data_IF_140639204945
#
_entry.id   IF_140639204945
#
_cell.length_a   1.000
_cell.length_b   1.000
_cell.length_c   1.000
_cell.angle_alpha   90.00
_cell.angle_beta   90.00
_cell.angle_gamma   90.00
#
_symmetry.space_group_name_H-M   'P 1'
#
loop_
_entity.id
_entity.type
_entity.pdbx_description
1 polymer ?
#
# COMPACT_ATOMS: atom_id res chain seq x y z
N UNK A 1 29.86 -13.99 3.71
CA UNK A 1 28.95 -13.49 2.85
C UNK A 1 29.37 -13.61 1.52
N UNK A 2 29.48 -14.01 0.26
CA UNK A 2 29.94 -13.89 -1.00
C UNK A 2 29.07 -12.47 -1.36
N UNK A 3 29.69 -11.19 -1.25
CA UNK A 3 28.80 -9.86 -1.45
C UNK A 3 28.78 -10.26 -3.31
N UNK A 4 29.39 -10.42 -4.06
CA UNK A 4 29.50 -10.43 -5.38
C UNK A 4 27.84 -11.77 -5.49
N UNK A 5 27.50 -12.70 -5.05
CA UNK A 5 26.28 -13.42 -5.20
C UNK A 5 25.50 -12.84 -4.60
N UNK A 6 25.54 -11.86 -3.73
CA UNK A 6 24.22 -11.32 -3.01
C UNK A 6 24.23 -10.21 -4.03
N UNK A 7 24.95 -8.89 -4.42
CA UNK A 7 24.88 -8.27 -5.96
C UNK A 7 24.55 -8.61 -6.73
N UNK A 8 25.05 -9.81 -7.58
CA UNK A 8 24.06 -10.28 -8.86
C UNK A 8 23.00 -10.35 -8.31
N UNK A 9 22.21 -11.32 -7.51
CA UNK A 9 21.13 -11.77 -7.18
C UNK A 9 20.28 -10.80 -6.44
N UNK A 10 20.58 -9.29 -6.19
CA UNK A 10 19.79 -8.10 -6.36
C UNK A 10 19.66 -6.96 -7.93
N UNK A 11 20.66 -7.33 -8.17
CA UNK A 11 20.69 -7.04 -10.07
C UNK A 11 19.49 -7.82 -10.73
N UNK A 12 19.47 -9.44 -10.56
CA UNK A 12 18.23 -9.77 -10.99
C UNK A 12 17.39 -9.72 -10.74
N UNK A 13 16.79 -9.20 -9.90
CA UNK A 13 15.51 -8.88 -8.64
C UNK A 13 15.19 -7.62 -9.51
N UNK A 14 16.08 -6.30 -9.32
CA UNK A 14 16.12 -5.37 -10.03
C UNK A 14 15.27 -5.30 -11.50
N UNK A 15 16.03 -5.64 -12.39
CA UNK A 15 15.99 -6.42 -13.59
C UNK A 15 14.58 -6.93 -13.72
N UNK A 16 14.02 -7.79 -12.55
CA UNK A 16 12.78 -8.04 -12.84
C UNK A 16 11.70 -7.40 -12.88
N UNK A 17 11.72 -6.21 -12.07
CA UNK A 17 10.87 -5.26 -10.98
C UNK A 17 10.94 -3.97 -12.01
N UNK A 18 11.90 -3.77 -13.02
CA UNK A 18 11.37 -3.03 -14.62
C UNK A 18 11.42 -3.54 -15.66
N UNK A 19 11.44 -4.70 -15.75
CA UNK A 19 10.36 -5.49 -17.11
C UNK A 19 8.95 -5.07 -16.19
N UNK A 20 8.92 -5.74 -15.27
CA UNK A 20 7.49 -5.12 -14.95
C UNK A 20 6.48 -3.85 -15.10
N UNK A 21 7.86 -2.73 -14.40
CA UNK A 21 7.29 -1.30 -14.56
C UNK A 21 7.06 -1.51 -15.71
N UNK A 22 7.81 -1.82 -17.45
CA UNK A 22 7.84 -1.33 -18.53
C UNK A 22 6.21 -1.93 -19.18
N UNK A 23 5.95 -3.16 -18.79
CA UNK A 23 4.99 -3.98 -19.26
C UNK A 23 3.83 -3.21 -18.69
N UNK A 24 3.53 -3.21 -17.36
CA UNK A 24 2.45 -2.39 -16.86
C UNK A 24 2.28 -0.80 -17.70
N UNK A 25 3.11 -0.38 -18.16
CA UNK A 25 3.11 1.02 -18.39
C UNK A 25 2.93 1.14 -20.13
N UNK A 26 2.91 -0.32 -20.80
CA UNK A 26 2.25 -0.32 -22.07
C UNK A 26 0.82 -0.06 -21.77
N UNK A 27 0.24 -0.41 -20.48
CA UNK A 27 -1.19 -0.06 -20.50
C UNK A 27 -1.75 1.38 -20.13
N UNK A 28 -0.51 1.49 -18.69
CA UNK A 28 -0.82 2.34 -17.74
C UNK A 28 -0.21 3.82 -18.48
N UNK A 29 -0.88 4.54 -18.06
CA UNK A 29 0.18 6.35 -18.18
C UNK A 29 -0.29 7.08 -17.26
N UNK A 30 1.06 7.61 -16.92
CA UNK A 30 0.87 9.26 -15.67
C UNK A 30 0.61 8.42 -14.30
N UNK A 31 0.60 7.21 -13.80
CA UNK A 31 0.65 6.50 -12.80
C UNK A 31 1.85 5.78 -12.13
N UNK A 32 2.89 6.55 -12.91
CA UNK A 32 4.10 5.67 -12.30
C UNK A 32 4.66 5.59 -10.86
N UNK A 33 4.21 6.32 -9.84
CA UNK A 33 4.38 6.48 -8.26
C UNK A 33 3.16 5.73 -8.05
N UNK A 34 2.08 5.11 -8.31
CA UNK A 34 1.30 4.83 -8.04
C UNK A 34 1.72 3.38 -8.10
N UNK A 35 1.72 2.95 -9.59
CA UNK A 35 2.82 1.29 -9.67
C UNK A 35 3.58 1.04 -8.73
N UNK A 36 4.98 2.31 -8.51
CA UNK A 36 5.89 1.53 -7.53
C UNK A 36 5.55 1.32 -6.48
N UNK A 37 4.45 2.11 -5.84
CA UNK A 37 4.13 1.99 -4.27
C UNK A 37 3.43 0.56 -4.38
N UNK A 38 2.52 -0.10 -5.08
CA UNK A 38 2.17 -1.04 -5.46
C UNK A 38 3.35 -2.43 -5.50
N UNK A 39 4.48 -2.22 -6.13
CA UNK A 39 5.23 -2.91 -6.51
C UNK A 39 5.65 -2.94 -4.51
N UNK A 40 5.89 -1.71 -4.31
CA UNK A 40 6.85 -2.17 -2.88
C UNK A 40 5.94 -2.87 -1.79
N UNK A 41 4.46 -2.55 -1.84
CA UNK A 41 3.68 -3.03 -0.66
C UNK A 41 3.67 -4.54 -1.11
N UNK A 42 3.74 -5.38 -2.24
CA UNK A 42 3.79 -6.52 -2.82
C UNK A 42 5.41 -6.88 -2.48
N UNK A 43 6.63 -6.92 -2.42
CA UNK A 43 7.76 -6.73 -2.00
C UNK A 43 7.54 -7.03 -0.50
N UNK A 44 7.03 -5.80 0.03
CA UNK A 44 7.01 -5.57 1.82
C UNK A 44 6.23 -6.41 2.37
N UNK A 45 5.29 -7.57 1.76
CA UNK A 45 4.22 -8.31 2.66
C UNK A 45 3.17 -6.87 3.03
N UNK A 46 2.97 -5.94 2.62
CA UNK A 46 2.00 -4.91 3.22
C UNK A 46 0.89 -4.44 2.53
N UNK A 47 -0.06 -3.87 2.77
CA UNK A 47 -1.12 -3.57 2.37
C UNK A 47 -1.33 -2.12 2.13
N UNK A 48 -2.29 -1.26 1.16
CA UNK A 48 -1.85 -0.14 0.48
C UNK A 48 -3.51 0.57 0.64
N UNK A 49 -3.04 1.63 1.17
CA UNK A 49 -4.32 2.77 0.85
C UNK A 49 -4.59 3.76 0.18
N UNK A 50 -5.28 3.65 -0.57
CA UNK A 50 -5.28 5.03 -1.89
C UNK A 50 -6.42 6.02 -1.34
N UNK A 51 -6.12 7.12 -1.50
CA UNK A 51 -6.95 8.17 -1.64
C UNK A 51 -6.60 9.06 -2.22
N UNK A 52 -8.12 9.34 -3.15
CA UNK A 52 -8.28 9.86 -4.53
C UNK A 52 -9.39 10.19 -5.25
N UNK A 53 -9.61 10.68 -6.29
CA UNK A 53 -10.77 11.16 -6.38
C UNK A 53 -11.43 10.05 -7.54
N UNK A 54 -12.68 9.54 -7.47
CA UNK A 54 -12.71 8.72 -9.02
C UNK A 54 -12.37 9.20 -10.14
N UNK A 55 -12.19 8.10 -10.95
CA UNK A 55 -11.97 7.69 -12.54
C UNK A 55 -10.05 8.22 -12.60
N UNK A 56 -9.39 7.69 -11.62
CA UNK A 56 -7.93 8.05 -11.66
C UNK A 56 -7.16 6.40 -11.78
N UNK A 57 -7.89 6.09 -12.89
CA UNK A 57 -7.70 4.49 -13.85
C UNK A 57 -7.17 3.45 -12.28
N UNK A 58 -7.63 3.58 -11.25
CA UNK A 58 -6.84 2.99 -10.18
C UNK A 58 -7.61 1.13 -10.07
N UNK A 59 -8.24 1.12 -10.50
CA UNK A 59 -8.66 -0.64 -10.75
C UNK A 59 -8.24 -1.21 -12.31
N UNK A 60 -7.92 -0.07 -13.34
CA UNK A 60 -6.96 -0.41 -14.31
C UNK A 60 -5.44 -1.09 -13.96
N UNK A 61 -5.29 -0.23 -13.18
CA UNK A 61 -3.77 -0.05 -12.50
C UNK A 61 -3.49 -1.34 -12.19
N UNK A 62 -4.42 -1.43 -11.19
CA UNK A 62 -4.31 -3.02 -10.06
C UNK A 62 -4.37 -4.54 -11.45
N UNK A 63 -5.48 -4.46 -12.13
CA UNK A 63 -5.99 -5.11 -12.75
C UNK A 63 -4.59 -5.68 -14.01
N UNK A 64 -4.35 -4.86 -14.09
CA UNK A 64 -2.83 -4.74 -15.34
C UNK A 64 -1.38 -5.22 -14.17
N UNK A 65 -1.26 -4.47 -13.55
CA UNK A 65 -0.48 -5.25 -12.40
C UNK A 65 -0.41 -6.91 -12.09
N UNK A 66 -1.93 -7.03 -11.64
CA UNK A 66 -2.30 -8.78 -11.58
C UNK A 66 -1.81 -9.46 -12.76
N UNK A 67 -2.30 -9.10 -13.59
CA UNK A 67 -1.79 -9.86 -15.44
C UNK A 67 -0.67 -9.82 -15.45
N UNK A 68 0.35 -8.94 -15.45
CA UNK A 68 1.68 -8.91 -15.24
C UNK A 68 2.56 -9.90 -14.34
N UNK A 69 2.04 -9.82 -12.99
CA UNK A 69 2.21 -10.70 -12.31
C UNK A 69 1.83 -12.35 -12.09
N UNK A 70 0.85 -12.91 -12.84
CA UNK A 70 0.62 -13.61 -13.15
C UNK A 70 -0.37 -14.13 -11.78
N UNK A 71 -1.18 -13.29 -11.22
CA UNK A 71 -1.95 -12.88 -9.98
C UNK A 71 -3.32 -13.15 -10.18
N UNK A 72 -4.26 -13.65 -9.28
CA UNK A 72 -5.33 -13.49 -9.14
C UNK A 72 -5.52 -12.00 -8.96
N UNK A 73 -7.23 -11.38 -9.40
CA UNK A 73 -7.18 -10.28 -9.29
C UNK A 73 -9.20 -9.99 -8.63
N UNK A 74 -9.41 -9.85 -7.96
CA UNK A 74 -10.99 -9.43 -7.50
C UNK A 74 -10.95 -8.14 -6.98
N UNK A 75 -11.83 -7.20 -7.58
CA UNK A 75 -12.72 -6.14 -7.14
C UNK A 75 -13.83 -6.33 -6.16
N UNK A 76 -14.03 -5.42 -4.86
CA UNK A 76 -15.55 -5.44 -3.96
C UNK A 76 -15.36 -3.96 -4.38
N UNK A 77 -17.01 -3.40 -4.18
CA UNK A 77 -17.61 -2.16 -3.80
C UNK A 77 -17.93 -2.15 -2.40
N UNK A 78 -17.67 -1.47 -1.92
CA UNK A 78 -18.20 -1.07 -0.80
C UNK A 78 -19.29 -0.34 -0.51
N UNK A 79 -20.33 -0.66 0.03
CA UNK A 79 -21.68 -0.25 0.22
C UNK A 79 -22.54 -0.35 1.49
N UNK A 80 -22.85 0.67 2.23
CA UNK A 80 -23.54 0.53 3.67
C UNK A 80 -24.66 -0.56 3.25
N UNK A 81 -25.01 -1.51 2.56
CA UNK A 81 -25.77 -2.45 2.97
C UNK A 81 -24.90 -4.22 2.95
N UNK A 82 -23.76 -3.82 2.38
CA UNK A 82 -22.39 -5.08 2.63
C UNK A 82 -22.46 -5.86 3.94
N UNK A 83 -22.58 -6.90 3.87
CA UNK A 83 -22.21 -7.76 4.83
C UNK A 83 -20.65 -8.42 5.19
N UNK A 84 -20.12 -8.82 6.55
CA UNK A 84 -18.90 -9.57 6.57
C UNK A 84 -18.91 -10.79 5.40
N UNK A 85 -19.83 -11.70 5.69
CA UNK A 85 -20.07 -12.15 4.81
C UNK A 85 -19.91 -12.62 3.48
N UNK A 86 -19.98 -11.16 2.80
CA UNK A 86 -20.39 -11.02 1.44
C UNK A 86 -18.43 -10.39 1.14
N UNK A 87 -17.66 -10.04 2.35
CA UNK A 87 -16.05 -9.81 1.81
C UNK A 87 -15.62 -11.52 2.45
N UNK A 88 -15.42 -12.32 3.16
CA UNK A 88 -14.98 -13.38 3.42
C UNK A 88 -15.70 -14.73 3.13
N UNK A 89 -16.96 -14.60 3.06
CA UNK A 89 -17.67 -16.06 2.88
C UNK A 89 -18.97 -16.42 4.01
N UNK A 90 -19.34 -17.43 3.17
CA UNK A 90 -20.50 -18.30 4.22
C UNK A 90 -20.77 -19.17 4.23
N UNK A 91 -20.95 -20.21 4.99
CA UNK A 91 -21.43 -21.13 4.92
C UNK A 91 -23.05 -21.72 4.15
N UNK A 92 -23.26 -22.08 2.80
CA UNK A 92 -24.51 -22.36 2.07
C UNK A 92 -25.35 -23.82 2.23
N UNK A 93 -26.29 -23.62 2.77
CA UNK A 93 -27.44 -25.06 2.74
C UNK A 93 -27.30 -25.39 1.63
N UNK A 94 -26.92 -26.78 1.07
CA UNK A 94 -27.30 -27.13 -0.21
C UNK A 94 -28.56 -27.98 0.39
N UNK A 95 -29.52 -27.97 -0.70
CA UNK A 95 -30.61 -28.49 -0.67
C UNK A 95 -30.64 -30.09 -1.24
N UNK A 96 -29.77 -30.44 -2.10
CA UNK A 96 -29.78 -31.49 -2.62
C UNK A 96 -28.86 -32.45 -1.57
N UNK A 97 -28.02 -31.81 -1.14
CA UNK A 97 -27.46 -33.04 0.05
C UNK A 97 -27.76 -33.08 1.18
N UNK A 98 -28.34 -31.94 1.81
CA UNK A 98 -28.71 -31.73 3.19
C UNK A 98 -27.47 -31.46 4.01
N UNK A 99 -26.67 -30.58 3.21
CA UNK A 99 -25.52 -30.29 4.05
C UNK A 99 -24.94 -28.58 4.06
N UNK A 100 -24.41 -28.50 4.84
CA UNK A 100 -23.88 -26.91 5.01
C UNK A 100 -21.95 -26.97 3.81
N UNK A 101 -22.18 -25.85 2.88
CA UNK A 101 -20.88 -26.33 2.00
C UNK A 101 -20.21 -24.85 2.20
N UNK A 102 -19.02 -24.66 2.74
CA UNK A 102 -18.25 -22.63 2.51
C UNK A 102 -17.85 -22.69 0.95
N UNK A 103 -19.00 -21.20 0.91
CA UNK A 103 -19.02 -20.59 -0.17
C UNK A 103 -18.04 -19.43 0.29
N UNK A 104 -16.41 -19.87 -0.28
CA UNK A 104 -15.50 -18.48 -0.31
C UNK A 104 -15.96 -17.13 -1.23
N UNK A 105 -15.80 -15.85 -0.19
CA UNK A 105 -15.73 -14.59 -0.75
C UNK A 105 -14.97 -13.90 -1.41
N UNK A 106 -14.77 -12.80 -1.90
CA UNK A 106 -14.02 -12.52 -2.30
C UNK A 106 -12.21 -12.36 -1.78
N UNK A 107 -12.06 -12.46 -0.60
CA UNK A 107 -10.72 -12.36 -0.39
C UNK A 107 -10.10 -13.51 -0.60
N UNK A 108 -10.52 -14.57 -0.84
CA UNK A 108 -10.12 -15.52 -1.80
C UNK A 108 -8.79 -15.06 -2.79
N UNK A 109 -8.32 -14.26 -2.74
CA UNK A 109 -7.59 -13.52 -4.03
C UNK A 109 -5.78 -13.18 -3.83
N UNK A 110 -5.12 -13.33 -4.58
CA UNK A 110 -3.81 -12.41 -4.44
C UNK A 110 -3.95 -11.20 -4.35
N UNK A 111 -4.68 -10.70 -5.50
CA UNK A 111 -5.32 -8.79 -5.57
C UNK A 111 -6.03 -8.91 -5.00
N UNK A 112 -6.57 -7.70 -4.19
CA UNK A 112 -7.94 -7.52 -3.82
C UNK A 112 -8.07 -5.95 -3.92
N UNK A 113 -9.10 -5.46 -4.41
CA UNK A 113 -9.50 -3.83 -4.39
C UNK A 113 -10.63 -4.07 -3.53
N UNK A 114 -10.67 -3.54 -2.48
CA UNK A 114 -11.79 -2.68 -1.63
C UNK A 114 -11.75 -1.48 -1.95
N UNK A 115 -13.09 -1.38 -2.92
CA UNK A 115 -13.40 0.59 -3.34
C UNK A 115 -14.24 1.20 -2.71
N UNK A 116 -13.66 1.85 -2.09
CA UNK A 116 -14.71 2.99 -1.07
C UNK A 116 -14.87 2.17 -0.11
N UNK A 117 -13.89 1.35 0.90
CA UNK A 117 -13.59 0.70 1.73
C UNK A 117 -14.95 1.99 3.16
N UNK A 118 -14.54 3.24 3.13
CA UNK A 118 -15.19 3.89 4.29
C UNK A 118 -17.06 3.97 3.82
N UNK A 119 -17.17 3.36 2.76
CA UNK A 119 -18.94 3.45 3.07
C UNK A 119 -19.62 2.43 3.45
N UNK A 120 -18.98 1.12 4.01
CA UNK A 120 -19.20 0.21 4.42
C UNK A 120 -19.58 0.28 6.35
N UNK A 121 -20.57 -0.47 6.47
CA UNK A 121 -20.64 -0.61 7.92
C UNK A 121 -18.91 -1.03 8.76
N UNK A 122 -18.73 -0.17 9.83
CA UNK A 122 -17.63 -0.68 10.97
C UNK A 122 -17.65 -2.41 10.58
N UNK A 123 -18.42 -3.16 11.05
CA UNK A 123 -18.56 -4.48 10.87
C UNK A 123 -17.78 -5.39 9.47
N UNK A 124 -17.89 -4.82 8.80
CA UNK A 124 -17.30 -4.96 7.08
C UNK A 124 -15.91 -5.27 7.21
N UNK A 125 -15.53 -3.49 7.66
CA UNK A 125 -13.95 -3.06 7.54
C UNK A 125 -13.68 -4.09 8.74
N UNK A 126 -13.82 -4.08 9.35
CA UNK A 126 -12.89 -5.11 10.45
C UNK A 126 -13.04 -6.63 9.59
N UNK A 127 -13.91 -7.18 9.49
CA UNK A 127 -13.60 -8.35 8.56
C UNK A 127 -12.63 -8.44 7.99
N UNK A 128 -12.71 -7.65 7.01
CA UNK A 128 -11.08 -7.43 5.63
C UNK A 128 -10.41 -7.61 6.52
N UNK A 129 -10.24 -6.02 7.58
CA UNK A 129 -8.82 -5.49 8.21
C UNK A 129 -8.23 -6.83 9.17
N UNK A 130 -9.32 -8.14 9.45
CA UNK A 130 -8.42 -8.92 9.97
C UNK A 130 -7.63 -10.03 8.92
N UNK A 131 -8.78 -9.69 8.19
CA UNK A 131 -7.91 -10.92 6.99
C UNK A 131 -7.10 -10.73 6.75
N UNK A 132 -7.08 -9.22 6.13
CA UNK A 132 -5.39 -8.69 6.12
C UNK A 132 -4.15 -8.74 7.05
N UNK A 133 -4.59 -8.83 8.22
CA UNK A 133 -3.66 -9.00 9.41
C UNK A 133 -3.12 -10.56 9.98
N UNK A 134 -4.41 -11.61 9.50
CA UNK A 134 -4.47 -13.08 10.30
C UNK A 134 -3.90 -13.78 8.95
N UNK A 135 -3.98 -13.36 7.70
CA UNK A 135 -3.64 -13.82 6.27
C UNK A 135 -4.94 -15.56 6.34
N UNK A 136 -5.64 -15.29 6.68
CA UNK A 136 -6.88 -16.28 6.78
C UNK A 136 -8.10 -15.93 7.39
N UNK A 137 -9.19 -16.77 7.19
CA UNK A 137 -10.86 -16.56 6.91
C UNK A 137 -11.24 -17.43 7.71
N UNK A 138 -11.78 -17.64 9.21
CA UNK A 138 -12.94 -18.56 9.55
C UNK A 138 -14.22 -18.53 8.95
N UNK A 139 -14.52 -19.95 8.38
CA UNK A 139 -15.71 -19.84 7.70
C UNK A 139 -16.83 -21.23 8.56
N UNK A 140 -17.24 -20.64 9.29
CA UNK A 140 -18.08 -21.86 10.26
C UNK A 140 -16.95 -22.57 11.07
N UNK A 141 -16.97 -23.44 10.83
CA UNK A 141 -15.85 -24.56 12.30
C UNK A 141 -14.37 -24.51 11.75
N UNK A 142 -14.33 -24.13 10.07
CA UNK A 142 -12.53 -24.15 9.54
C UNK A 142 -12.29 -22.91 9.15
N UNK A 143 -10.96 -23.19 9.26
CA UNK A 143 -9.98 -22.19 8.52
C UNK A 143 -9.63 -21.80 7.97
N UNK A 144 -9.15 -21.21 6.75
CA UNK A 144 -8.93 -21.52 5.29
C UNK A 144 -7.43 -20.24 5.21
N UNK A 145 -6.38 -20.43 4.96
CA UNK A 145 -5.41 -19.81 4.40
C UNK A 145 -5.90 -19.16 3.52
N UNK A 146 -5.83 -17.80 3.26
CA UNK A 146 -5.42 -16.78 1.59
C UNK A 146 -4.50 -17.22 1.20
N UNK A 147 -4.45 -17.19 -0.13
CA UNK A 147 -3.59 -17.23 -1.28
C UNK A 147 -2.29 -16.44 -0.98
N UNK A 148 -1.07 -16.80 -1.04
CA UNK A 148 0.12 -15.80 -1.63
C UNK A 148 0.54 -15.96 -2.41
N UNK A 149 1.32 -14.63 -2.97
CA UNK A 149 1.03 -13.32 -1.87
C UNK A 149 -0.09 -13.19 -1.97
N UNK A 150 -1.04 -12.11 -1.07
CA UNK A 150 -2.00 -11.49 -0.74
C UNK A 150 -1.87 -9.92 -0.63
N UNK A 151 -2.48 -9.35 -1.30
CA UNK A 151 -2.25 -7.80 -0.79
C UNK A 151 -3.72 -7.11 -1.46
N UNK A 152 -4.30 -6.35 -0.14
CA UNK A 152 -5.41 -5.43 -0.43
C UNK A 152 -4.86 -4.10 -0.62
N UNK A 153 -5.85 -3.79 -1.75
CA UNK A 153 -5.84 -2.26 -1.67
C UNK A 153 -6.89 -1.64 -1.62
N UNK A 154 -7.21 -1.19 -0.14
CA UNK A 154 -8.78 -0.48 0.16
C UNK A 154 -8.18 1.37 -0.53
N UNK A 155 -9.44 1.74 -1.21
CA UNK A 155 -9.38 3.05 -1.85
C UNK A 155 -10.61 4.00 -0.94
N UNK A 156 -10.01 4.81 -0.59
CA UNK A 156 -10.89 5.85 0.01
C UNK A 156 -11.43 7.59 -1.15
N UNK A 157 -12.85 7.96 -1.02
CA UNK A 157 -12.90 9.00 -1.74
C UNK A 157 -12.86 10.18 -0.70
N UNK A 158 -12.00 11.06 -0.57
CA UNK A 158 -11.70 12.38 0.40
C UNK A 158 -12.97 13.47 0.50
N UNK A 159 -13.67 13.14 -1.25
CA UNK A 159 -14.75 14.52 -1.25
C UNK A 159 -16.26 14.17 -0.71
N UNK A 160 -16.16 12.48 -0.66
CA UNK A 160 -17.92 12.12 -0.21
C UNK A 160 -17.96 12.13 1.32
N UNK A 161 -18.73 12.66 2.03
CA UNK A 161 -18.31 12.58 3.46
C UNK A 161 -19.48 11.77 3.74
N UNK A 162 -20.60 12.37 2.68
CA UNK A 162 -22.26 12.25 3.40
C UNK A 162 -22.11 10.21 3.33
N UNK A 163 -23.04 9.62 4.40
CA UNK A 163 -23.06 8.31 4.43
C UNK A 163 -21.71 7.45 4.31
N UNK A 164 -20.54 7.82 5.00
CA UNK A 164 -19.52 7.26 5.44
C UNK A 164 -19.18 7.16 6.64
N UNK A 165 -18.49 5.62 6.91
CA UNK A 165 -17.56 5.16 8.11
C UNK A 165 -16.16 5.68 8.42
N UNK A 166 -15.78 6.38 8.93
CA UNK A 166 -14.62 6.25 8.58
C UNK A 166 -13.88 5.46 9.51
N UNK A 167 -12.56 4.86 8.65
CA UNK A 167 -11.63 4.03 9.58
C UNK A 167 -11.45 4.36 10.60
N UNK A 168 -10.98 3.41 12.06
CA UNK A 168 -10.94 3.82 13.10
C UNK A 168 -8.84 4.07 12.68
N UNK A 169 -8.54 4.84 13.74
CA UNK A 169 -6.82 5.43 13.40
C UNK A 169 -6.33 3.96 13.39
N UNK A 170 -6.10 3.26 14.69
CA UNK A 170 -5.75 2.05 14.57
C UNK A 170 -6.14 1.18 13.94
N UNK A 171 -7.08 0.92 12.76
CA UNK A 171 -7.13 0.27 11.78
C UNK A 171 -6.28 0.62 10.42
N UNK A 172 -5.93 2.42 10.58
CA UNK A 172 -5.54 2.66 9.07
C UNK A 172 -3.81 2.80 9.36
N UNK A 173 -3.78 2.61 10.95
CA UNK A 173 -2.35 2.05 11.22
C UNK A 173 -1.43 0.42 10.50
N UNK A 174 -3.09 -0.91 10.07
CA UNK A 174 -2.26 -1.69 9.27
C UNK A 174 -2.06 -1.66 8.17
N UNK A 175 -2.14 -0.40 7.40
CA UNK A 175 -1.96 -0.54 6.39
C UNK A 175 -0.32 0.08 6.27
N UNK A 176 0.24 -0.71 5.32
CA UNK A 176 2.32 -0.41 4.76
C UNK A 176 2.24 1.44 4.38
N UNK A 177 1.38 1.81 3.70
CA UNK A 177 1.39 2.91 2.84
C UNK A 177 -0.12 3.51 2.20
N UNK A 178 -0.03 4.85 2.57
CA UNK A 178 -0.86 5.18 2.70
C UNK A 178 -0.77 6.29 1.12
N UNK A 179 -1.23 6.08 0.15
CA UNK A 179 -0.52 7.17 -1.15
C UNK A 179 -2.28 7.80 -1.50
N UNK A 180 -1.77 9.35 -1.89
CA UNK A 180 -2.30 10.12 -2.75
C UNK A 180 -2.08 9.64 -4.01
N UNK A 181 -3.18 9.49 -4.68
CA UNK A 181 -3.67 9.27 -6.23
C UNK A 181 -3.85 10.63 -6.52
N UNK A 182 -2.52 11.18 -7.55
CA UNK A 182 -3.00 12.29 -8.30
C UNK A 182 -3.68 12.49 -9.36
N UNK A 183 -4.06 13.69 -10.13
CA UNK A 183 -4.61 13.33 -11.65
C UNK A 183 -3.63 13.42 -12.51
N UNK A 184 -3.77 12.79 -13.45
CA UNK A 184 -2.85 13.04 -14.47
C UNK A 184 -2.56 14.20 -14.93
N UNK A 185 -0.84 14.62 -15.47
CA UNK A 185 -0.60 15.95 -16.04
C UNK A 185 -1.17 15.94 -17.26
N UNK A 186 -1.55 17.38 -17.51
CA UNK A 186 -1.68 17.54 -19.18
C UNK A 186 -1.24 16.91 -20.42
N UNK A 187 0.04 16.31 -20.22
CA UNK A 187 1.07 15.76 -20.89
C UNK A 187 0.81 13.99 -20.79
N UNK A 188 0.34 13.74 -19.71
CA UNK A 188 -0.14 12.47 -19.90
C UNK A 188 -1.71 12.43 -20.04
N UNK A 189 -2.42 13.30 -19.84
CA UNK A 189 -4.12 13.06 -20.61
C UNK A 189 -4.16 13.23 -21.87
N UNK A 190 -3.12 14.03 -22.60
CA UNK A 190 -2.91 14.19 -23.94
C UNK A 190 -2.76 12.74 -24.15
N UNK A 191 -1.64 12.43 -24.01
CA UNK A 191 -0.97 10.36 -24.13
C UNK A 191 -2.45 9.62 -24.08
N UNK A 192 -3.15 9.76 -23.21
CA UNK A 192 -4.36 9.20 -22.67
C UNK A 192 -5.23 9.33 -23.69
N UNK A 193 -5.89 10.56 -24.15
CA UNK A 193 -6.34 10.95 -25.70
C UNK A 193 -5.73 10.08 -26.44
N UNK A 194 -4.21 10.50 -26.83
CA UNK A 194 -4.40 10.14 -28.05
C UNK A 194 -4.25 8.47 -28.55
N UNK A 195 -3.83 7.78 -27.32
CA UNK A 195 -3.85 6.26 -27.15
C UNK A 195 -5.43 5.96 -27.44
N UNK A 196 -6.38 6.20 -26.90
CA UNK A 196 -8.06 5.84 -26.51
C UNK A 196 -9.17 6.60 -27.82
N UNK A 197 -8.09 7.34 -28.50
CA UNK A 197 -9.15 8.72 -29.14
C UNK A 197 -9.93 8.17 -30.97
N UNK A 198 -8.74 7.13 -30.92
CA UNK A 198 -8.93 6.62 -32.21
C UNK A 198 -9.59 5.29 -32.41
N UNK A 199 -10.52 4.69 -31.37
CA UNK A 199 -10.97 3.42 -30.87
C UNK A 199 -9.91 2.08 -31.20
N UNK A 200 -8.95 2.41 -31.03
CA UNK A 200 -8.04 0.97 -31.19
C UNK A 200 -7.69 0.63 -30.45
N UNK A 201 -7.98 -0.94 -30.31
CA UNK A 201 -7.32 -2.02 -29.23
C UNK A 201 -6.49 -1.50 -28.20
N UNK A 202 -6.75 -1.16 -26.97
CA UNK A 202 -6.65 -0.75 -25.92
C UNK A 202 -5.15 -1.94 -25.85
N UNK A 203 -3.76 -1.38 -25.83
CA UNK A 203 -2.52 -2.41 -25.22
C UNK A 203 -3.08 -3.63 -24.34
N UNK A 204 -2.39 -4.50 -24.70
CA UNK A 204 -2.77 -5.56 -23.60
C UNK A 204 -1.21 -5.83 -23.11
N UNK A 205 -1.56 -6.47 -21.49
CA UNK A 205 0.26 -6.32 -21.01
C UNK A 205 0.10 -8.00 -21.25
N UNK A 206 1.35 -8.32 -21.02
CA UNK A 206 1.61 -9.76 -20.83
C UNK A 206 2.16 -9.91 -18.57
N UNK A 207 1.98 -11.17 -18.98
CA UNK A 207 2.70 -11.69 -17.60
C UNK A 207 4.26 -12.14 -17.98
N UNK A 208 4.82 -11.16 -17.11
CA UNK A 208 6.11 -11.61 -16.85
C UNK A 208 6.83 -11.59 -15.65
N UNK A 209 6.10 -12.22 -14.64
CA UNK A 209 6.67 -12.65 -13.39
C UNK A 209 5.42 -13.62 -12.79
N UNK A 210 6.33 -14.30 -11.78
CA UNK A 210 5.15 -15.66 -11.26
C UNK A 210 4.44 -15.27 -9.77
N UNK A 211 4.15 -15.76 -9.28
CA UNK A 211 3.92 -15.51 -7.92
C UNK A 211 5.30 -16.01 -7.23
N UNK A 212 6.12 -17.25 -7.57
CA UNK A 212 7.21 -17.85 -6.64
C UNK A 212 8.34 -16.57 -7.00
N UNK A 213 8.27 -15.52 -7.97
CA UNK A 213 8.81 -14.57 -8.30
C UNK A 213 9.03 -13.42 -7.24
N UNK A 214 7.41 -13.40 -6.76
CA UNK A 214 7.24 -12.00 -5.27
C UNK A 214 7.94 -13.13 -4.52
N UNK A 215 7.92 -14.34 -3.60
CA UNK A 215 8.19 -14.65 -3.08
C UNK A 215 9.80 -14.73 -2.90
N UNK A 216 10.33 -14.95 -4.12
CA UNK A 216 11.86 -14.28 -4.00
C UNK A 216 12.61 -13.26 -4.06
N UNK A 217 11.30 -12.58 -4.11
CA UNK A 217 11.64 -10.46 -4.40
C UNK A 217 11.45 -10.68 -2.34
N UNK A 218 10.87 -10.64 -1.96
CA UNK A 218 10.36 -10.76 -0.32
C UNK A 218 11.82 -11.69 0.16
N UNK A 219 12.19 -12.98 -0.28
CA UNK A 219 13.45 -12.99 0.26
C UNK A 219 14.46 -12.51 0.31
N UNK A 220 14.59 -11.70 -0.86
CA UNK A 220 16.21 -11.58 -1.29
C UNK A 220 16.09 -10.04 -0.56
N UNK A 221 14.71 -9.51 -0.03
CA UNK A 221 14.68 -8.06 1.10
C UNK A 221 15.32 -8.01 2.34
N UNK A 222 15.03 -9.43 2.70
CA UNK A 222 15.82 -10.16 4.21
C UNK A 222 17.35 -9.66 3.96
N UNK A 223 18.15 -9.62 2.75
CA UNK A 223 19.43 -9.37 2.90
C UNK A 223 19.91 -7.83 2.43
N UNK A 224 18.70 -7.33 2.02
CA UNK A 224 19.18 -5.91 2.01
C UNK A 224 19.61 -5.46 3.44
N UNK A 225 21.27 -4.33 2.98
CA UNK A 225 21.46 -4.47 4.62
C UNK A 225 20.88 -2.62 4.81
N UNK A 226 20.45 -2.34 6.12
CA UNK A 226 20.55 -1.08 6.55
C UNK A 226 21.52 -0.49 7.55
N UNK A 227 22.20 0.22 7.28
CA UNK A 227 23.33 0.60 8.47
C UNK A 227 22.87 1.29 9.85
N UNK A 228 23.62 1.33 10.95
CA UNK A 228 22.76 1.66 11.88
C UNK A 228 22.59 3.16 11.74
N UNK A 229 23.56 4.22 10.89
CA UNK A 229 23.08 5.29 10.91
C UNK A 229 21.72 5.75 10.19
N UNK A 230 21.66 4.82 9.04
CA UNK A 230 20.20 4.81 8.46
C UNK A 230 18.95 4.49 9.54
N UNK A 231 19.27 3.77 10.41
CA UNK A 231 18.41 3.00 11.31
C UNK A 231 18.09 4.26 12.44
N UNK A 232 18.76 4.63 12.73
CA UNK A 232 19.03 6.22 13.82
C UNK A 232 18.34 7.46 13.52
N UNK A 233 18.68 7.30 12.05
CA UNK A 233 18.09 8.36 11.29
C UNK A 233 16.00 8.06 10.89
N UNK A 234 15.78 6.73 10.55
CA UNK A 234 14.64 6.48 10.74
C UNK A 234 13.88 6.77 12.29
N UNK A 235 14.93 6.31 13.22
CA UNK A 235 14.45 6.64 14.49
C UNK A 235 14.16 7.77 14.86
N UNK A 236 15.14 8.47 14.72
CA UNK A 236 15.00 9.94 14.95
C UNK A 236 13.98 10.86 14.11
N UNK A 237 13.23 10.47 13.14
CA UNK A 237 12.01 11.21 12.71
C UNK A 237 10.97 10.63 12.64
N UNK A 238 10.87 9.29 13.36
CA UNK A 238 9.79 8.55 14.18
C UNK A 238 9.75 9.27 15.45
N UNK A 239 10.51 9.37 16.26
CA UNK A 239 10.43 10.10 17.93
C UNK A 239 10.61 11.69 17.21
N UNK A 240 10.75 12.39 16.42
CA UNK A 240 10.29 13.49 16.44
C UNK A 240 8.68 13.83 15.88
N UNK A 241 8.29 12.99 15.69
CA UNK A 241 6.50 12.38 15.38
C UNK A 241 5.64 13.03 17.07
N UNK A 242 6.41 12.06 17.98
CA UNK A 242 6.14 12.17 19.59
C UNK A 242 6.37 12.66 20.42
N UNK A 243 7.68 13.37 20.29
CA UNK A 243 8.45 14.39 20.99
C UNK A 243 9.06 15.49 20.32
N UNK A 244 8.12 16.18 19.69
CA UNK A 244 9.09 17.05 18.35
C UNK A 244 9.57 18.26 19.72
N UNK A 245 9.59 18.39 20.90
CA UNK A 245 9.68 19.40 21.79
C UNK A 245 10.75 19.31 22.09
N UNK A 246 11.53 18.07 22.15
CA UNK A 246 13.25 17.60 22.61
C UNK A 246 13.97 17.77 21.36
N UNK A 247 13.46 18.42 19.86
CA UNK A 247 13.84 18.48 18.82
C UNK A 247 14.39 20.08 18.31
N UNK A 248 15.13 20.25 18.56
CA UNK A 248 15.63 21.87 18.45
C UNK A 248 15.08 22.34 16.92
N UNK A 249 14.10 23.48 16.89
CA UNK A 249 13.18 23.52 15.55
C UNK A 249 11.96 22.93 15.18
N UNK A 250 11.84 21.89 16.12
CA UNK A 250 10.44 21.41 15.90
C UNK A 250 9.37 21.54 17.06
N UNK A 251 9.82 22.48 17.75
CA UNK A 251 8.98 22.40 19.21
C UNK A 251 7.48 22.99 18.85
N UNK A 252 7.28 23.90 18.05
CA UNK A 252 6.11 24.57 17.72
C UNK A 252 5.11 22.97 16.97
N UNK A 253 5.69 21.90 16.67
CA UNK A 253 4.76 20.76 16.23
C UNK A 253 3.72 20.14 17.43
N UNK A 254 4.45 20.57 18.48
CA UNK A 254 3.58 20.01 19.92
C UNK A 254 2.29 20.53 19.85
N UNK A 255 1.86 21.57 19.44
CA UNK A 255 0.59 21.94 19.24
C UNK A 255 0.00 21.58 18.34
N UNK A 256 0.63 21.18 17.23
CA UNK A 256 -0.05 20.59 15.96
C UNK A 256 -0.44 19.25 15.80
N UNK A 257 0.30 18.02 16.84
CA UNK A 257 0.30 16.76 16.34
C UNK A 257 -0.26 16.68 17.66
N UNK A 258 -1.23 15.58 17.33
CA UNK A 258 -2.21 14.82 18.45
C UNK A 258 -1.47 13.85 19.24
N UNK A 259 -1.35 13.06 18.35
CA UNK A 259 -0.32 11.57 18.28
C UNK A 259 0.37 11.41 17.50
N UNK A 260 1.51 11.12 17.53
CA UNK A 260 3.05 10.65 16.98
C UNK A 260 2.54 9.41 16.58
N UNK A 261 3.15 8.65 16.33
CA UNK A 261 3.52 7.74 14.90
C UNK A 261 3.82 6.39 15.66
N UNK A 262 3.31 5.40 15.48
CA UNK A 262 3.61 4.04 16.69
C UNK A 262 4.85 3.58 16.44
N UNK A 263 5.61 2.53 16.77
CA UNK A 263 6.38 1.34 16.90
C UNK A 263 6.58 0.58 15.72
N UNK A 264 4.99 0.60 15.12
CA UNK A 264 4.83 -0.27 13.75
C UNK A 264 5.41 1.10 12.53
N UNK A 265 5.17 2.50 12.83
CA UNK A 265 5.87 3.47 11.56
C UNK A 265 7.35 3.19 11.54
N UNK A 266 8.12 2.69 12.52
CA UNK A 266 9.69 2.50 12.89
C UNK A 266 10.04 1.91 11.59
N UNK A 267 9.36 0.21 11.95
CA UNK A 267 9.46 -0.89 11.30
C UNK A 267 8.87 -1.01 9.67
N UNK A 268 7.74 -0.32 9.45
CA UNK A 268 7.32 0.20 8.45
C UNK A 268 8.37 0.69 7.15
N UNK A 269 8.72 1.50 8.10
CA UNK A 269 9.71 2.72 7.17
C UNK A 269 11.28 2.10 7.04
N UNK A 270 11.70 1.36 7.99
CA UNK A 270 12.96 0.22 7.72
C UNK A 270 12.11 -0.32 6.82
N UNK A 271 11.80 -1.22 6.57
CA UNK A 271 11.03 -1.92 5.78
C UNK A 271 10.79 -1.58 4.53
N UNK A 272 10.31 -0.69 4.40
CA UNK A 272 10.65 0.26 2.59
C UNK A 272 11.11 0.85 2.27
N UNK A 273 12.24 1.42 3.24
CA UNK A 273 13.41 1.73 2.40
C UNK A 273 14.19 0.51 1.93
N UNK A 274 14.62 -0.29 2.43
CA UNK A 274 15.19 -1.59 2.28
C UNK A 274 14.77 -2.32 0.71
N UNK A 275 13.19 -1.93 0.99
CA UNK A 275 12.74 -2.88 -0.44
C UNK A 275 13.08 -1.53 -1.32
N UNK A 276 12.84 -0.14 -1.30
CA UNK A 276 13.19 1.05 -2.19
C UNK A 276 13.94 0.99 -2.58
N UNK A 277 15.38 0.18 -1.90
CA UNK A 277 16.56 -0.14 -1.83
C UNK A 277 16.91 -1.04 -3.24
N UNK A 278 16.29 -2.42 -2.59
CA UNK A 278 16.21 -3.19 -3.41
C UNK A 278 15.97 -3.29 -4.56
N UNK A 279 14.25 -2.20 -4.85
CA UNK A 279 13.67 -2.48 -6.28
C UNK A 279 14.37 -1.47 -7.76
N UNK A 280 15.39 -0.89 -6.68
CA UNK A 280 16.65 -0.05 -7.27
C UNK A 280 17.80 -0.55 -7.43
N UNK A 281 18.19 -1.81 -7.29
CA UNK A 281 19.16 -2.60 -7.38
C UNK A 281 20.41 -2.57 -6.55
N UNK A 282 20.07 -1.86 -5.58
CA UNK A 282 21.05 -1.97 -4.42
C UNK A 282 20.89 -2.56 -3.02
N UNK A 283 22.23 -2.83 -2.73
CA UNK A 283 22.00 -4.10 -1.63
C UNK A 283 22.34 -3.49 -0.25
N UNK A 284 22.00 -2.23 -0.54
CA UNK A 284 22.08 -1.35 0.94
C UNK A 284 20.92 -0.19 0.65
N UNK A 285 20.15 0.31 2.04
CA UNK A 285 19.61 1.34 2.08
C UNK A 285 20.26 2.38 2.48
N UNK A 286 19.68 3.44 2.23
CA UNK A 286 20.31 5.10 2.43
C UNK A 286 19.22 6.06 2.74
N UNK A 287 19.50 7.54 3.00
CA UNK A 287 18.53 8.12 4.00
C UNK A 287 17.32 8.72 2.95
N UNK A 288 18.21 8.41 1.10
CA UNK A 288 17.21 9.15 0.20
C UNK A 288 16.19 7.94 -0.12
N UNK A 289 16.52 6.16 0.45
CA UNK A 289 15.26 5.48 0.43
C UNK A 289 14.13 5.76 1.62
N UNK A 290 14.68 6.32 2.70
CA UNK A 290 13.88 6.90 3.68
C UNK A 290 13.12 8.14 3.27
N UNK A 291 13.61 8.99 2.53
CA UNK A 291 12.99 10.29 1.80
C UNK A 291 12.12 10.14 1.06
N UNK A 292 11.96 8.90 0.41
CA UNK A 292 11.51 8.41 -0.87
C UNK A 292 10.17 7.77 -0.65
N UNK A 293 10.13 6.91 0.41
CA UNK A 293 8.77 6.25 0.80
C UNK A 293 7.92 7.22 2.13
N UNK A 294 8.65 8.02 3.32
CA UNK A 294 8.48 8.62 4.42
C UNK A 294 7.19 8.88 4.62
N UNK A 295 6.51 10.01 3.10
CA UNK A 295 5.21 10.36 3.42
C UNK A 295 4.23 9.12 3.15
N UNK A 296 4.42 8.25 2.35
CA UNK A 296 3.61 7.56 1.72
C UNK A 296 3.18 6.13 3.45
N UNK A 297 3.96 6.36 4.05
CA UNK A 297 4.38 5.43 5.34
C UNK A 297 3.65 6.17 6.68
N UNK A 298 4.18 7.24 6.78
CA UNK A 298 4.05 8.21 7.78
C UNK A 298 2.75 9.20 8.17
N UNK A 299 1.91 9.32 6.74
CA UNK A 299 1.01 10.96 6.98
C UNK A 299 0.11 10.21 7.53
N UNK A 300 -0.63 8.65 7.42
CA UNK A 300 -1.75 7.77 8.17
C UNK A 300 -1.17 7.81 9.86
N UNK A 301 -0.40 7.64 10.10
CA UNK A 301 0.24 7.59 11.40
C UNK A 301 0.22 8.71 12.42
N UNK A 302 0.75 10.03 11.98
CA UNK A 302 0.55 11.08 12.61
C UNK A 302 -1.27 11.89 12.44
N UNK A 303 -1.39 11.93 13.50
CA UNK A 303 -2.77 13.05 13.79
C UNK A 303 -2.64 14.25 13.95
N UNK A 304 -3.32 15.56 13.82
CA UNK A 304 -3.26 16.08 13.70
C UNK A 304 -3.91 16.93 15.03
N UNK A 305 -3.75 17.88 15.68
CA UNK A 305 -4.92 18.50 16.54
C UNK A 305 -6.19 19.77 15.32
N UNK A 306 -7.33 19.58 16.02
CA UNK A 306 -8.00 20.61 15.45
C UNK A 306 -7.37 21.67 15.02
N UNK A 307 -6.72 22.43 15.43
CA UNK A 307 -6.39 23.86 15.43
C UNK A 307 -4.97 24.02 13.75
N UNK A 308 -4.81 22.80 14.11
CA UNK A 308 -3.63 22.35 12.96
C UNK A 308 -4.42 22.42 11.24
N UNK A 309 -5.88 21.07 11.63
CA UNK A 309 -6.49 21.01 10.93
C UNK A 309 -7.42 22.28 10.33
N UNK A 310 -8.02 23.30 10.98
CA UNK A 310 -8.44 24.53 11.07
C UNK A 310 -7.70 25.46 9.94
N UNK A 311 -6.28 25.43 10.21
CA UNK A 311 -5.03 26.24 9.71
C UNK A 311 -4.62 25.58 8.49
N UNK A 312 -5.04 24.68 8.22
CA UNK A 312 -4.65 23.79 6.85
C UNK A 312 -3.43 22.96 6.61
N UNK A 313 -3.10 23.11 7.89
CA UNK A 313 -1.79 21.84 8.18
C UNK A 313 -2.28 20.24 7.73
N UNK A 314 -1.27 19.66 7.28
CA UNK A 314 -1.25 18.39 6.75
C UNK A 314 -0.33 18.04 7.42
N UNK A 315 -0.55 16.42 7.49
CA UNK A 315 0.59 15.76 7.89
C UNK A 315 1.67 15.51 7.15
N UNK A 316 1.60 15.83 5.90
CA UNK A 316 2.95 15.97 4.92
C UNK A 316 3.41 17.48 5.02
N UNK A 317 3.33 18.09 5.32
CA UNK A 317 3.49 19.15 5.60
C UNK A 317 4.39 18.76 7.43
N UNK A 318 4.41 18.43 8.27
CA UNK A 318 4.35 18.28 9.25
C UNK A 318 5.72 17.40 9.01
N UNK A 319 5.66 16.09 8.47
CA UNK A 319 6.70 15.69 8.21
C UNK A 319 7.43 16.45 7.31
N UNK A 320 7.59 16.80 5.71
CA UNK A 320 8.41 18.35 5.43
C UNK A 320 9.52 18.53 6.51
N UNK A 321 8.39 19.27 7.32
CA UNK A 321 8.92 20.18 8.49
C UNK A 321 10.45 19.37 9.16
N UNK A 322 9.89 17.85 9.72
CA UNK A 322 10.67 16.96 10.70
C UNK A 322 12.07 16.68 9.77
N UNK A 323 11.38 16.39 7.91
CA UNK A 323 12.56 16.09 6.88
C UNK A 323 14.08 17.75 7.12
N UNK A 324 13.55 18.88 7.53
CA UNK A 324 14.39 19.99 7.27
C UNK A 324 15.13 20.16 8.34
N UNK A 325 15.16 19.53 9.55
CA UNK A 325 15.58 19.31 10.72
C UNK A 325 16.51 18.62 11.03
N UNK A 326 15.71 17.16 10.88
CA UNK A 326 16.79 16.07 11.07
C UNK A 326 17.84 15.91 10.57
N UNK A 327 19.06 16.09 11.11
CA UNK A 327 20.38 15.71 9.83
C UNK A 327 20.57 14.50 9.47
N UNK A 328 20.56 14.08 8.25
CA UNK A 328 20.81 13.47 7.55
C UNK A 328 22.33 12.50 7.78
N UNK A 329 22.04 11.14 8.02
CA UNK A 329 23.52 10.80 8.26
C UNK A 329 24.92 10.73 7.18
#
# INVERSE_FOLDING_TARGET
>A
MDLTAQTNKIAAQSELVKKIREEVGKVIVGQERLIDRLILALVTDGHILLEGVPGLAKTLSVNTLAKVLGLDFKRISFTPDLLPADVVGTLVYSPKTGEFTPKKGPVFTNLLLADEINRAPAKVQSALLESMQERQVTIGDETYRLPAPFLVLATQNPIEQEGTYPLPEAQVDRFMFKCLVETPSKSDERRIMERFAQGAKAPEAETVATPEAIASLRDTLKEVYCDEKVGDYILDIVFATREPENVKGLESLKEQIQVGASPRATLALNKAARANALVNGRAYATPQDVKAVVHDVLRHRILLTYEAEAENITSDKIIDKILSVIPVP
#
